data_IF_588794905984
#
_entry.id   IF_588794905984
#
_cell.length_a   1.000
_cell.length_b   1.000
_cell.length_c   1.000
_cell.angle_alpha   90.00
_cell.angle_beta   90.00
_cell.angle_gamma   90.00
#
_symmetry.space_group_name_H-M   'P 1'
#
loop_
_entity.id
_entity.type
_entity.pdbx_description
1 polymer ?
#
# COMPACT_ATOMS: atom_id res chain seq x y z
N UNK A 1 -12.52 -2.92 -19.82
CA UNK A 1 -12.54 -2.96 -21.37
C UNK A 1 -11.31 -3.09 -21.93
N UNK A 2 -10.30 -2.00 -21.92
CA UNK A 2 -9.52 -1.87 -22.80
C UNK A 2 -8.36 -2.98 -22.48
N UNK A 3 -7.88 -3.19 -21.71
CA UNK A 3 -6.69 -4.70 -21.00
C UNK A 3 -7.88 -6.20 -21.53
N UNK A 4 -8.77 -6.26 -22.04
CA UNK A 4 -9.23 -7.60 -22.23
C UNK A 4 -9.03 -7.46 -23.90
N UNK A 5 -9.00 -6.04 -23.92
CA UNK A 5 -8.95 -5.91 -25.60
C UNK A 5 -7.53 -5.64 -25.73
N UNK A 6 -6.38 -5.05 -25.51
CA UNK A 6 -5.08 -5.22 -25.46
C UNK A 6 -4.85 -6.42 -25.74
N UNK A 7 -4.96 -7.85 -24.55
CA UNK A 7 -4.81 -9.00 -24.33
C UNK A 7 -5.07 -9.55 -25.88
N UNK A 8 -6.55 -9.54 -26.27
CA UNK A 8 -6.42 -9.90 -27.91
C UNK A 8 -5.68 -9.36 -28.65
N UNK A 9 -4.99 -8.57 -28.82
CA UNK A 9 -4.29 -7.81 -29.99
C UNK A 9 -2.57 -8.51 -29.65
N UNK A 10 -2.82 -8.41 -28.66
CA UNK A 10 -1.56 -8.71 -28.19
C UNK A 10 -1.51 -10.73 -28.84
N UNK A 11 -2.25 -11.58 -28.38
CA UNK A 11 -2.57 -12.91 -28.77
C UNK A 11 -2.54 -13.15 -30.25
N UNK A 12 -3.00 -11.88 -31.08
CA UNK A 12 -3.27 -11.62 -32.41
C UNK A 12 -1.87 -11.73 -33.34
N UNK A 13 -1.08 -11.32 -32.31
CA UNK A 13 0.11 -10.68 -32.65
C UNK A 13 1.39 -11.44 -32.34
N UNK A 14 1.05 -12.56 -31.70
CA UNK A 14 1.64 -13.09 -30.98
C UNK A 14 3.17 -12.49 -29.93
N UNK A 15 2.82 -11.46 -29.88
CA UNK A 15 3.13 -10.33 -29.11
C UNK A 15 3.04 -11.21 -27.00
N UNK A 16 4.59 -11.14 -26.85
CA UNK A 16 4.35 -11.06 -25.10
C UNK A 16 4.08 -10.00 -24.35
N UNK A 17 3.17 -10.24 -23.73
CA UNK A 17 2.40 -9.50 -23.09
C UNK A 17 2.05 -9.24 -21.47
N UNK A 18 2.53 -8.28 -20.78
CA UNK A 18 2.42 -8.12 -19.30
C UNK A 18 1.82 -6.48 -18.76
N UNK A 19 0.22 -7.34 -18.27
CA UNK A 19 -0.01 -5.67 -17.60
C UNK A 19 0.63 -6.08 -15.82
N UNK A 20 1.19 -5.08 -15.96
CA UNK A 20 1.36 -4.48 -14.13
C UNK A 20 -0.04 -3.69 -13.32
N UNK A 21 -0.26 -4.25 -12.49
CA UNK A 21 -1.07 -3.36 -11.62
C UNK A 21 -0.61 -2.89 -10.34
N UNK A 22 0.30 -2.15 -10.30
CA UNK A 22 0.32 -1.73 -8.91
C UNK A 22 -0.38 -0.71 -8.19
N UNK A 23 -0.22 -1.06 -6.67
CA UNK A 23 -1.33 -0.46 -5.59
C UNK A 23 -0.47 0.74 -5.96
N UNK A 24 -1.30 1.70 -4.63
CA UNK A 24 -0.54 3.15 -4.62
C UNK A 24 0.96 3.30 -4.67
N UNK A 25 1.70 3.81 -5.48
CA UNK A 25 3.12 3.91 -6.12
C UNK A 25 3.60 5.09 -4.55
N UNK A 26 5.31 4.46 -4.15
CA UNK A 26 5.12 5.57 -3.37
C UNK A 26 6.83 5.31 -3.84
N UNK A 27 7.31 6.47 -3.65
CA UNK A 27 8.88 7.18 -3.72
C UNK A 27 8.77 8.94 -3.82
N UNK A 28 10.01 9.42 -3.96
CA UNK A 28 10.34 10.79 -4.15
C UNK A 28 9.41 11.49 -4.33
N UNK A 29 8.45 11.26 -5.31
CA UNK A 29 7.54 12.91 -5.70
C UNK A 29 6.41 12.26 -5.84
N UNK A 30 5.71 10.64 -5.04
CA UNK A 30 4.40 10.45 -5.06
C UNK A 30 3.75 11.81 -4.21
N UNK A 31 2.53 12.22 -4.90
CA UNK A 31 2.02 13.14 -4.65
C UNK A 31 0.67 12.87 -3.92
N UNK A 32 0.00 11.20 -3.62
CA UNK A 32 -0.39 10.86 -2.82
C UNK A 32 -0.02 10.64 -1.42
N UNK A 33 1.33 9.95 -1.41
CA UNK A 33 1.61 9.81 -0.10
C UNK A 33 1.67 10.94 0.58
N UNK A 34 2.51 12.39 0.00
CA UNK A 34 2.47 13.21 0.21
C UNK A 34 1.43 14.09 1.33
N UNK A 35 0.24 14.02 0.17
CA UNK A 35 -1.01 14.52 0.24
C UNK A 35 -1.68 13.82 1.89
N UNK A 36 -1.79 12.27 1.58
CA UNK A 36 -1.38 11.77 3.43
C UNK A 36 -0.43 12.34 4.48
N UNK A 37 0.41 12.41 4.27
CA UNK A 37 1.38 12.94 5.24
C UNK A 37 1.23 14.31 5.47
N UNK A 38 0.66 15.32 4.91
CA UNK A 38 0.28 16.21 5.14
C UNK A 38 -0.98 16.30 5.81
N UNK A 39 -1.98 15.81 5.23
CA UNK A 39 -3.29 15.46 5.92
C UNK A 39 -3.12 14.86 7.49
N UNK A 40 -2.31 14.21 7.53
CA UNK A 40 -2.05 13.62 8.64
C UNK A 40 -1.32 14.84 9.46
N UNK A 41 -0.24 15.52 8.91
CA UNK A 41 0.46 16.59 10.14
C UNK A 41 -0.29 17.55 10.54
N UNK A 42 -1.21 18.22 9.60
CA UNK A 42 -2.11 18.80 10.01
C UNK A 42 -3.35 18.61 10.88
N UNK A 43 -3.52 17.35 11.22
CA UNK A 43 -4.69 16.82 11.90
C UNK A 43 -4.86 16.93 13.22
N UNK A 44 -5.57 17.37 13.78
CA UNK A 44 -5.49 17.30 15.27
C UNK A 44 -5.47 16.12 16.07
N UNK A 45 -5.17 15.93 17.33
CA UNK A 45 -4.97 15.33 18.12
C UNK A 45 -6.19 14.08 18.10
N UNK A 46 -7.30 14.68 18.06
CA UNK A 46 -8.41 13.49 18.12
C UNK A 46 -9.11 13.31 17.00
N UNK A 47 -8.53 13.95 15.75
CA UNK A 47 -8.34 12.93 14.47
C UNK A 47 -7.44 11.92 14.59
N UNK A 48 -6.39 12.16 14.54
CA UNK A 48 -5.18 10.93 14.56
C UNK A 48 -5.77 9.59 15.44
N UNK A 49 -6.18 10.25 16.74
CA UNK A 49 -6.67 9.04 17.13
C UNK A 49 -7.44 8.34 16.81
N UNK A 50 -8.85 9.00 16.32
CA UNK A 50 -9.59 8.30 15.44
C UNK A 50 -8.73 7.15 14.02
N UNK A 51 -7.84 8.27 13.60
CA UNK A 51 -7.26 7.83 12.38
C UNK A 51 -6.72 6.14 12.72
N UNK A 52 -5.65 6.54 13.87
CA UNK A 52 -5.47 4.98 14.59
C UNK A 52 -6.04 3.68 14.85
N UNK A 53 -7.00 4.13 15.85
CA UNK A 53 -7.81 3.68 16.43
C UNK A 53 -8.68 2.87 14.87
N UNK A 54 -8.80 3.35 14.23
CA UNK A 54 -10.16 3.03 13.25
C UNK A 54 -9.22 2.07 12.09
N UNK A 55 -8.03 1.93 11.81
CA UNK A 55 -7.02 1.87 10.52
C UNK A 55 -5.90 0.91 11.54
N UNK A 56 -6.35 0.12 12.70
CA UNK A 56 -5.32 0.08 13.16
C UNK A 56 -4.82 -1.47 12.55
N UNK A 57 -5.66 -2.31 11.59
CA UNK A 57 -5.36 -3.85 11.19
C UNK A 57 -5.34 -3.53 9.61
N UNK A 58 -5.80 -2.11 8.92
CA UNK A 58 -5.85 -1.71 7.53
C UNK A 58 -4.60 -1.71 7.03
N UNK A 59 -4.58 -2.11 5.80
CA UNK A 59 -2.71 -2.40 4.58
C UNK A 59 -3.62 -0.80 3.91
N UNK A 60 -2.50 -0.38 3.70
CA UNK A 60 -1.89 0.84 3.37
C UNK A 60 -2.23 1.05 1.52
N UNK A 61 -1.95 -0.50 1.18
CA UNK A 61 -2.13 -0.98 -0.14
C UNK A 61 -0.61 0.01 -1.04
N UNK A 62 0.45 0.61 -0.12
CA UNK A 62 1.52 1.19 -0.65
C UNK A 62 2.78 0.41 -1.54
N UNK A 63 3.01 0.52 -2.51
CA UNK A 63 4.13 -0.31 -3.18
C UNK A 63 5.34 1.11 -3.33
N UNK A 64 6.79 0.74 -3.31
CA UNK A 64 7.68 1.14 -3.54
C UNK A 64 8.07 1.42 -5.33
N UNK A 65 8.56 2.56 -5.54
CA UNK A 65 8.93 2.73 -7.07
C UNK A 65 9.92 1.76 -7.36
N UNK A 66 10.45 1.83 -6.39
CA UNK A 66 12.02 0.57 -6.82
C UNK A 66 11.79 -0.85 -6.49
N UNK A 67 10.83 -1.61 -6.24
CA UNK A 67 9.91 -2.21 -6.27
C UNK A 67 9.24 -2.60 -6.90
N UNK A 68 8.70 -1.52 -7.87
CA UNK A 68 7.86 -1.59 -9.19
C UNK A 68 9.08 -1.70 -10.30
N UNK A 69 9.59 -1.10 -10.26
CA UNK A 69 11.00 -0.98 -11.20
C UNK A 69 12.13 -2.51 -11.16
N UNK A 70 11.96 -3.44 -9.95
CA UNK A 70 12.58 -4.18 -9.95
C UNK A 70 11.56 -5.70 -10.63
N UNK A 71 10.51 -5.11 -10.34
CA UNK A 71 9.44 -6.39 -10.86
C UNK A 71 9.31 -6.36 -12.19
N UNK A 72 9.36 -4.60 -13.14
CA UNK A 72 9.80 -4.58 -14.36
C UNK A 72 11.37 -5.68 -15.03
N UNK A 73 12.02 -4.93 -14.29
CA UNK A 73 13.18 -5.70 -14.80
C UNK A 73 13.08 -7.36 -14.70
N UNK A 74 12.56 -8.04 -13.54
CA UNK A 74 12.56 -9.78 -13.85
C UNK A 74 11.57 -9.82 -14.95
N UNK A 75 10.18 -8.34 -15.68
CA UNK A 75 9.90 -9.20 -16.46
C UNK A 75 10.73 -9.09 -17.71
N UNK A 76 11.76 -8.26 -17.99
CA UNK A 76 12.89 -8.02 -19.03
C UNK A 76 13.55 -9.50 -18.85
N UNK A 77 14.25 -9.94 -17.99
CA UNK A 77 14.88 -10.96 -17.64
C UNK A 77 14.85 -12.79 -18.23
N UNK A 78 13.06 -12.43 -18.42
CA UNK A 78 12.65 -12.99 -19.10
C UNK A 78 12.15 -14.72 -18.62
N UNK A 79 12.78 -14.64 -17.00
CA UNK A 79 12.16 -15.34 -16.03
C UNK A 79 10.62 -15.80 -15.45
N UNK A 80 9.39 -14.59 -15.85
CA UNK A 80 8.24 -14.76 -15.73
C UNK A 80 7.37 -15.16 -17.17
N UNK A 81 6.05 -15.99 -17.17
CA UNK A 81 5.13 -15.96 -18.06
C UNK A 81 4.78 -14.81 -18.10
N UNK A 82 4.05 -14.71 -19.64
CA UNK A 82 3.07 -13.37 -19.68
C UNK A 82 2.17 -13.33 -18.40
N UNK A 83 1.13 -12.73 -18.74
CA UNK A 83 -0.13 -12.00 -18.12
C UNK A 83 -0.37 -10.77 -17.19
N UNK A 84 -1.15 -11.23 -16.24
CA UNK A 84 -1.29 -9.82 -15.69
C UNK A 84 -1.08 -9.95 -13.94
N UNK A 85 -0.13 -9.19 -14.03
CA UNK A 85 0.02 -9.10 -12.31
C UNK A 85 0.05 -8.02 -11.12
N UNK A 86 -0.71 -8.17 -10.45
CA UNK A 86 -0.71 -7.40 -9.07
C UNK A 86 0.33 -7.06 -8.88
N UNK A 87 1.25 -5.91 -8.45
CA UNK A 87 2.22 -5.50 -7.89
C UNK A 87 2.15 -4.72 -6.68
N UNK A 88 2.09 -5.75 -5.31
CA UNK A 88 2.09 -5.22 -4.19
C UNK A 88 3.20 -5.50 -3.06
N UNK A 89 3.20 -4.70 -2.13
CA UNK A 89 3.91 -4.81 -0.77
C UNK A 89 2.81 -4.99 0.12
N UNK A 90 1.53 -5.51 0.35
CA UNK A 90 0.64 -5.95 1.44
C UNK A 90 1.02 -6.86 2.57
N UNK A 91 2.01 -7.81 1.70
CA UNK A 91 2.61 -8.95 3.28
C UNK A 91 3.19 -7.94 3.42
N UNK A 92 3.94 -7.05 3.79
CA UNK A 92 4.99 -6.55 4.29
C UNK A 92 4.43 -6.29 5.79
N UNK A 93 4.72 -6.40 6.92
CA UNK A 93 4.38 -6.18 8.10
C UNK A 93 4.53 -4.65 8.28
N UNK A 94 5.44 -3.89 7.54
CA UNK A 94 4.95 -2.28 7.45
C UNK A 94 4.19 -1.83 7.06
N UNK A 95 3.87 -2.16 6.02
CA UNK A 95 3.10 -1.59 5.17
C UNK A 95 1.62 -1.74 5.46
N UNK A 96 1.51 -1.54 6.64
CA UNK A 96 -0.52 -1.24 8.10
C UNK A 96 -0.62 -0.06 8.27
N UNK A 97 -1.31 0.66 7.91
CA UNK A 97 -1.26 1.87 7.89
C UNK A 97 -1.35 2.21 9.16
N UNK A 98 -1.63 1.65 10.45
CA UNK A 98 -0.92 1.81 11.66
C UNK A 98 0.66 1.89 11.73
N UNK A 99 1.54 1.22 11.35
CA UNK A 99 2.65 1.30 11.13
C UNK A 99 3.12 2.46 10.68
N UNK A 100 2.19 2.66 9.56
CA UNK A 100 2.87 3.94 8.46
C UNK A 100 2.79 5.29 9.78
N UNK A 101 1.65 5.18 10.16
CA UNK A 101 1.26 6.78 11.33
C UNK A 101 2.62 6.48 12.73
N UNK A 102 2.86 5.11 12.98
CA UNK A 102 3.50 5.42 14.17
C UNK A 102 5.02 5.88 13.75
N UNK A 103 5.35 5.85 12.34
CA UNK A 103 6.84 6.05 11.92
C UNK A 103 6.37 7.91 11.27
N UNK A 104 4.97 8.49 10.87
CA UNK A 104 5.42 9.61 10.55
C UNK A 104 5.18 10.50 12.13
N UNK A 105 4.58 9.77 13.00
CA UNK A 105 4.51 10.54 14.88
C UNK A 105 5.68 10.14 15.37
N UNK A 106 6.93 8.90 14.97
CA UNK A 106 8.24 9.44 15.65
C UNK A 106 9.18 10.08 14.80
N UNK A 107 9.13 11.21 13.95
CA UNK A 107 9.45 11.99 12.72
C UNK A 107 8.77 13.38 13.24
N UNK A 108 7.78 13.40 13.50
CA UNK A 108 6.98 14.61 14.13
C UNK A 108 7.24 15.22 15.56
N UNK A 109 6.97 14.08 16.33
CA UNK A 109 7.27 13.93 17.78
C UNK A 109 8.43 13.16 18.33
N UNK A 110 9.70 13.26 18.36
CA UNK A 110 10.65 12.72 18.43
C UNK A 110 11.04 12.25 20.31
N UNK A 111 10.34 13.56 20.88
CA UNK A 111 10.53 13.64 22.36
C UNK A 111 9.11 12.84 23.12
N UNK A 112 8.34 12.36 22.32
CA UNK A 112 7.38 11.74 22.81
C UNK A 112 7.28 10.34 22.44
N UNK A 113 7.60 9.46 24.04
CA UNK A 113 7.57 8.16 24.14
C UNK A 113 6.66 7.39 23.33
N UNK A 114 6.77 6.92 22.14
CA UNK A 114 5.27 5.88 21.71
C UNK A 114 4.67 5.37 23.10
N UNK A 115 4.88 5.10 24.31
CA UNK A 115 4.08 4.74 25.08
C UNK A 115 2.76 5.07 25.31
N UNK A 116 2.47 6.46 25.13
CA UNK A 116 1.85 6.92 25.87
C UNK A 116 0.19 7.19 25.52
N UNK A 117 0.15 6.48 24.20
CA UNK A 117 -1.69 6.55 23.22
C UNK A 117 -1.92 5.33 23.49
N UNK A 118 -1.60 4.28 24.38
CA UNK A 118 -1.93 2.72 24.09
C UNK A 118 -3.35 2.69 25.15
N UNK A 119 -3.80 3.60 25.08
CA UNK A 119 -5.49 3.86 25.53
C UNK A 119 -6.19 4.00 24.42
N UNK A 120 -6.22 2.50 23.15
CA UNK A 120 -7.38 2.67 21.89
C UNK A 120 -8.69 2.40 22.49
N UNK A 121 -9.68 2.94 22.98
CA UNK A 121 -10.79 2.63 23.16
C UNK A 121 -10.93 1.44 22.26
N UNK A 122 -11.53 0.54 22.71
CA UNK A 122 -12.25 -0.44 21.54
C UNK A 122 -13.47 -0.03 20.60
N UNK A 123 -13.02 1.12 20.14
CA UNK A 123 -13.87 1.30 19.01
C UNK A 123 -13.87 0.78 17.77
N UNK A 124 -12.94 0.15 17.63
CA UNK A 124 -12.70 -1.39 17.05
C UNK A 124 -13.87 -2.28 16.96
N UNK A 125 -14.47 -2.53 18.18
CA UNK A 125 -15.35 -3.36 18.51
C UNK A 125 -16.84 -3.12 17.77
N UNK A 126 -17.04 -1.59 17.86
CA UNK A 126 -18.60 -1.19 17.72
C UNK A 126 -18.07 -0.93 16.04
N UNK A 127 -16.97 -0.55 15.85
CA UNK A 127 -16.43 -0.29 13.72
C UNK A 127 -16.74 -1.89 13.41
N UNK A 128 -16.38 -2.98 13.96
CA UNK A 128 -16.94 -4.01 12.96
C UNK A 128 -18.38 -4.63 13.38
N UNK A 129 -18.62 -3.98 14.40
CA UNK A 129 -20.32 -4.10 13.93
C UNK A 129 -20.67 -3.10 12.89
N UNK A 130 -20.71 -2.01 12.61
CA UNK A 130 -21.30 -1.33 11.71
C UNK A 130 -20.21 -1.58 10.20
N UNK A 131 -19.32 -2.23 10.45
CA UNK A 131 -18.86 -2.46 9.47
C UNK A 131 -19.03 -4.13 8.76
N UNK A 132 -19.31 -4.52 9.55
CA UNK A 132 -20.62 -5.89 9.41
C UNK A 132 -21.90 -5.59 9.21
N UNK A 133 -22.49 -4.47 9.26
CA UNK A 133 -23.99 -4.01 9.05
C UNK A 133 -23.75 -3.54 7.34
N UNK A 134 -22.58 -3.07 7.07
CA UNK A 134 -22.27 -2.06 5.62
C UNK A 134 -21.97 -2.91 4.27
N UNK A 135 -21.39 -3.81 5.00
CA UNK A 135 -20.63 -4.86 4.28
C UNK A 135 -21.20 -5.68 3.27
N UNK A 136 -22.39 -6.12 3.53
CA UNK A 136 -23.78 -6.72 2.72
C UNK A 136 -23.68 -6.26 1.42
N UNK A 137 -23.17 -5.09 0.71
CA UNK A 137 -22.73 -4.64 -0.69
C UNK A 137 -21.99 -4.85 -1.29
N UNK A 138 -20.30 -5.48 -0.99
CA UNK A 138 -19.49 -5.32 -1.46
C UNK A 138 -19.16 -6.70 -3.02
N UNK A 139 -18.92 -6.30 -3.88
CA UNK A 139 -18.64 -7.39 -4.90
C UNK A 139 -17.52 -8.48 -4.00
N UNK A 140 -18.04 -9.18 -4.71
CA UNK A 140 -16.68 -10.71 -4.20
C UNK A 140 -15.39 -10.27 -4.45
N UNK A 141 -14.25 -10.34 -3.71
CA UNK A 141 -13.34 -9.79 -3.69
C UNK A 141 -12.44 -10.97 -4.37
N UNK A 142 -13.22 -12.15 -4.66
CA UNK A 142 -12.69 -12.91 -5.50
C UNK A 142 -12.55 -13.21 -7.18
N UNK A 143 -13.41 -12.21 -7.50
CA UNK A 143 -14.22 -11.52 -8.95
C UNK A 143 -12.61 -11.07 -10.01
N UNK A 144 -11.47 -10.79 -9.49
CA UNK A 144 -11.11 -9.82 -10.31
C UNK A 144 -9.64 -10.83 -10.55
N UNK A 145 -9.65 -11.36 -12.00
CA UNK A 145 -8.22 -12.07 -12.90
C UNK A 145 -6.97 -11.69 -12.10
N UNK A 146 -6.64 -12.17 -11.27
CA UNK A 146 -4.88 -11.72 -10.70
C UNK A 146 -4.51 -12.98 -10.71
N UNK A 147 -2.99 -13.08 -11.44
CA UNK A 147 -2.18 -14.16 -10.83
C UNK A 147 -1.94 -13.77 -9.42
N UNK A 148 -2.65 -14.75 -8.17
CA UNK A 148 -2.52 -15.05 -7.48
C UNK A 148 -0.50 -14.99 -6.75
N UNK A 149 -0.07 -15.19 -7.61
CA UNK A 149 2.09 -15.18 -7.61
C UNK A 149 2.27 -14.24 -7.47
N UNK A 150 3.56 -13.87 -6.38
CA UNK A 150 3.55 -12.30 -7.01
C UNK A 150 5.13 -12.57 -7.80
N UNK A 151 5.50 -11.76 -8.75
CA UNK A 151 6.51 -12.00 -9.62
C UNK A 151 8.01 -12.05 -8.73
N UNK A 152 7.98 -10.48 -7.51
CA UNK A 152 8.89 -10.83 -6.99
C UNK A 152 8.45 -11.41 -5.26
N UNK A 153 8.68 -12.67 -4.37
CA UNK A 153 8.43 -12.69 -3.32
C UNK A 153 8.76 -11.21 -2.39
N UNK A 154 7.60 -11.03 -1.66
CA UNK A 154 8.10 -9.57 -0.78
C UNK A 154 8.61 -9.58 0.32
N UNK A 155 8.98 -10.95 1.06
CA UNK A 155 10.28 -11.25 1.81
C UNK A 155 11.95 -10.91 1.33
N UNK A 156 11.84 -11.33 -0.52
CA UNK A 156 12.71 -10.77 -0.91
C UNK A 156 13.50 -9.47 -1.03
N UNK A 157 12.44 -8.71 -0.73
CA UNK A 157 12.76 -6.85 -0.85
C UNK A 157 12.52 -6.25 0.42
N UNK A 158 13.79 -6.33 1.13
CA UNK A 158 13.94 -5.43 2.54
C UNK A 158 13.44 -4.05 2.48
N UNK A 159 13.64 -3.42 1.32
CA UNK A 159 13.80 -1.43 1.21
C UNK A 159 12.41 -1.14 1.49
N UNK A 160 10.89 -1.45 1.33
CA UNK A 160 10.10 -0.85 2.01
C UNK A 160 9.81 0.31 2.64
N UNK A 161 10.36 -0.28 4.00
CA UNK A 161 10.71 0.49 4.83
C UNK A 161 11.49 2.03 4.66
N UNK A 162 12.82 1.68 3.79
CA UNK A 162 14.27 2.30 3.70
C UNK A 162 12.77 3.95 2.68
N UNK A 163 12.57 2.96 1.64
CA UNK A 163 11.36 3.95 0.79
C UNK A 163 10.84 4.89 1.00
N UNK A 164 10.08 4.05 2.24
CA UNK A 164 8.95 4.73 2.89
C UNK A 164 9.44 5.90 3.91
N UNK A 165 10.85 5.70 4.51
CA UNK A 165 11.06 6.73 5.66
C UNK A 165 11.57 7.77 4.65
N UNK A 166 12.64 7.58 3.67
CA UNK A 166 13.06 8.49 2.61
C UNK A 166 12.05 9.02 2.15
N UNK A 167 10.88 9.04 1.93
CA UNK A 167 9.66 10.02 1.13
C UNK A 167 8.93 10.36 2.36
N UNK A 168 8.88 10.02 4.09
CA UNK A 168 8.45 11.02 4.96
C UNK A 168 9.84 11.65 4.88
N UNK A 169 10.65 11.82 5.29
CA UNK A 169 12.01 12.76 5.55
C UNK A 169 11.86 13.95 4.80
N UNK A 170 11.83 13.69 3.13
CA UNK A 170 11.52 14.50 2.23
C UNK A 170 10.51 15.27 2.36
N UNK A 171 9.06 14.87 2.87
CA UNK A 171 7.86 15.40 2.84
C UNK A 171 8.23 16.28 4.08
N UNK A 172 8.69 15.87 5.19
CA UNK A 172 8.54 16.61 6.10
C UNK A 172 9.71 17.77 6.46
N UNK A 173 10.71 17.31 5.99
CA UNK A 173 11.61 18.78 5.66
C UNK A 173 11.10 19.91 4.72
N UNK A 174 10.65 19.99 3.84
CA UNK A 174 9.79 20.88 2.63
C UNK A 174 8.39 21.57 3.95
#
# INVERSE_FOLDING_TARGET
KDEIEIKKIAEYFDIRFYILRPTEIVGDKSLNAKKFINNYKSSSLIKKYFLKSFYKKRLSHFVSSNFLIQNIIKIIEGKITEGIYIVSQDNESLNSFFEILKVIDSKLYPKIKANNFNFYLPLWLLFSFFYMIFRSNQVSIKSRFISKNPIIDPHNYFNFKNDFLEHIDYVLKK
#
